data_IF_832439675204
#
_entry.id   IF_832439675204
#
_cell.length_a   1.000
_cell.length_b   1.000
_cell.length_c   1.000
_cell.angle_alpha   90.00
_cell.angle_beta   90.00
_cell.angle_gamma   90.00
#
_symmetry.space_group_name_H-M   'P 1'
#
loop_
_entity.id
_entity.type
_entity.pdbx_description
1 polymer ?
#
# COMPACT_ATOMS: atom_id res chain seq x y z
N UNK A 1 -83.96 3.47 11.86
CA UNK A 1 -83.06 3.13 11.44
C UNK A 1 -82.69 3.48 10.13
N UNK A 2 -81.05 4.01 10.21
CA UNK A 2 -80.49 4.43 9.31
C UNK A 2 -79.23 3.28 9.05
N UNK A 3 -79.35 2.89 7.96
CA UNK A 3 -78.14 2.07 7.08
C UNK A 3 -77.05 2.39 6.72
N UNK A 4 -75.98 2.60 7.30
CA UNK A 4 -74.75 3.52 6.98
C UNK A 4 -73.72 2.40 6.00
N UNK A 5 -74.04 2.59 4.78
CA UNK A 5 -73.24 1.73 3.69
C UNK A 5 -71.87 2.05 3.94
N UNK A 6 -70.81 1.23 4.20
CA UNK A 6 -69.51 1.35 3.94
C UNK A 6 -68.07 1.28 3.06
N UNK A 7 -68.21 1.88 2.29
CA UNK A 7 -68.08 1.71 0.74
C UNK A 7 -65.97 1.79 1.19
N UNK A 8 -65.63 0.26 1.22
CA UNK A 8 -64.38 0.12 1.06
C UNK A 8 -63.54 -0.11 -0.61
N UNK A 9 -63.06 1.32 -0.49
CA UNK A 9 -61.99 1.69 -1.14
C UNK A 9 -60.91 0.74 -1.59
N UNK A 10 -60.73 -0.19 -2.09
CA UNK A 10 -59.54 -1.13 -2.87
C UNK A 10 -58.69 -0.17 -3.79
N UNK A 11 -57.37 0.23 -3.01
CA UNK A 11 -56.38 0.89 -3.78
C UNK A 11 -55.70 -0.36 -4.39
N UNK A 12 -55.55 -0.52 -5.75
CA UNK A 12 -54.92 -1.30 -6.78
C UNK A 12 -53.61 -0.74 -6.54
N UNK A 13 -52.32 -0.95 -6.12
CA UNK A 13 -51.02 -0.65 -6.24
C UNK A 13 -50.34 -1.39 -7.61
N UNK A 14 -49.74 -0.29 -8.80
CA UNK A 14 -49.61 -0.93 -9.16
C UNK A 14 -47.92 -1.32 -9.46
N UNK A 15 -47.34 -2.76 -9.68
CA UNK A 15 -46.50 -3.20 -9.40
C UNK A 15 -45.27 -2.56 -10.13
N UNK A 16 -44.44 -1.83 -8.81
CA UNK A 16 -43.37 -1.13 -9.34
C UNK A 16 -42.16 -2.16 -10.30
N UNK A 17 -42.40 -2.03 -11.60
CA UNK A 17 -41.22 -2.73 -12.38
C UNK A 17 -40.15 -2.23 -12.03
N UNK A 18 -38.94 -2.77 -11.11
CA UNK A 18 -37.85 -2.33 -10.60
C UNK A 18 -37.08 -2.15 -11.89
N UNK A 19 -36.51 -1.26 -12.33
CA UNK A 19 -35.55 -1.08 -13.52
C UNK A 19 -34.16 -1.98 -13.29
N UNK A 20 -34.05 -2.89 -14.24
CA UNK A 20 -32.71 -3.85 -14.46
C UNK A 20 -31.67 -2.63 -13.76
N UNK A 21 -30.80 -4.20 -12.78
CA UNK A 21 -29.70 -3.36 -12.12
C UNK A 21 -28.61 -3.26 -13.42
N UNK A 22 -28.25 -2.11 -13.17
CA UNK A 22 -27.04 -1.84 -14.07
C UNK A 22 -25.95 -2.94 -13.95
N UNK A 23 -25.23 -3.39 -15.02
CA UNK A 23 -24.03 -4.84 -15.03
C UNK A 23 -22.88 -3.51 -14.06
N UNK A 24 -22.49 -4.23 -12.80
CA UNK A 24 -21.59 -3.84 -12.38
C UNK A 24 -20.24 -3.29 -13.44
N UNK A 25 -19.77 -2.55 -13.31
CA UNK A 25 -17.96 -1.84 -14.40
C UNK A 25 -17.06 -3.14 -13.89
N UNK A 26 -16.59 -3.56 -15.05
CA UNK A 26 -15.84 -4.31 -14.79
C UNK A 26 -14.10 -3.62 -14.82
N UNK A 27 -13.31 -3.63 -13.49
CA UNK A 27 -12.03 -3.65 -12.99
C UNK A 27 -11.36 -4.94 -13.05
N UNK A 28 -9.89 -4.08 -14.03
CA UNK A 28 -8.73 -5.30 -14.22
C UNK A 28 -7.89 -4.97 -12.81
N UNK A 29 -7.88 -4.03 -13.24
CA UNK A 29 -6.79 -3.22 -11.94
C UNK A 29 -7.08 -1.84 -11.20
N UNK A 30 -7.10 -2.40 -9.94
CA UNK A 30 -6.91 -1.16 -8.28
C UNK A 30 -5.66 -0.76 -8.92
N UNK A 31 -5.70 0.56 -8.50
CA UNK A 31 -4.38 1.59 -8.12
C UNK A 31 -4.55 2.17 -6.66
N UNK A 32 -3.79 2.01 -5.73
CA UNK A 32 -4.10 2.30 -4.45
C UNK A 32 -3.11 3.14 -4.00
N UNK A 33 -3.34 4.54 -4.13
CA UNK A 33 -2.26 5.37 -3.36
C UNK A 33 -3.13 6.33 -1.91
N UNK A 34 -1.70 6.79 -1.53
CA UNK A 34 -2.46 6.95 0.19
C UNK A 34 -2.92 8.58 -0.16
N UNK A 35 -2.69 9.54 -0.90
CA UNK A 35 -2.62 10.43 -1.00
C UNK A 35 -2.50 11.34 -2.14
N UNK A 36 -3.02 12.80 -2.39
CA UNK A 36 -2.68 13.66 -3.82
C UNK A 36 -3.09 14.95 -2.82
N UNK A 37 -2.10 15.69 -3.52
CA UNK A 37 -1.67 17.42 -2.80
C UNK A 37 -2.90 18.01 -4.18
N UNK A 38 -3.55 19.04 -3.08
CA UNK A 38 -4.63 19.76 -3.91
C UNK A 38 -5.65 19.34 -5.02
N UNK A 39 -5.34 19.84 -5.68
CA UNK A 39 -5.94 18.85 -7.27
C UNK A 39 -5.62 17.35 -7.26
N UNK A 40 -6.76 16.60 -8.41
CA UNK A 40 -6.49 15.43 -9.03
C UNK A 40 -5.02 15.38 -9.81
N UNK A 41 -5.74 17.02 -10.81
CA UNK A 41 -4.44 17.03 -11.63
C UNK A 41 -4.02 18.90 -11.54
N UNK A 42 -2.84 19.01 -11.96
CA UNK A 42 -2.58 20.36 -12.75
C UNK A 42 -2.05 21.48 -11.29
N UNK A 43 -1.46 20.83 -10.46
CA UNK A 43 -0.86 21.54 -9.55
C UNK A 43 0.60 20.62 -8.88
N UNK A 44 0.87 20.59 -7.52
CA UNK A 44 1.90 20.04 -6.72
C UNK A 44 1.39 19.01 -7.12
N UNK A 45 1.95 17.87 -7.32
CA UNK A 45 1.71 16.05 -7.37
C UNK A 45 2.02 15.66 -5.98
N UNK A 46 0.83 14.48 -5.85
CA UNK A 46 0.74 13.91 -5.00
C UNK A 46 1.06 12.29 -5.69
N UNK A 47 0.69 11.13 -5.00
CA UNK A 47 0.15 9.76 -5.34
C UNK A 47 0.05 9.30 -7.11
N UNK A 48 -1.67 10.34 -6.39
CA UNK A 48 -2.54 9.61 -7.57
C UNK A 48 -2.44 10.42 -8.34
N UNK A 49 -1.82 12.10 -8.51
CA UNK A 49 -1.96 12.26 -9.93
C UNK A 49 -1.27 12.11 -11.95
N UNK A 50 -0.41 11.47 -10.95
CA UNK A 50 0.20 10.32 -12.33
C UNK A 50 -1.05 9.67 -13.02
N UNK A 51 -1.88 8.90 -11.94
CA UNK A 51 -2.46 7.84 -12.75
C UNK A 51 -3.95 9.15 -12.86
N UNK A 52 -4.06 9.75 -12.14
CA UNK A 52 -5.50 10.11 -11.76
C UNK A 52 -5.68 11.35 -13.78
N UNK A 53 -4.21 11.61 -14.51
CA UNK A 53 -4.01 12.06 -15.59
C UNK A 53 -4.34 11.33 -16.63
N UNK A 54 -4.10 9.72 -16.89
CA UNK A 54 -4.29 8.92 -17.67
C UNK A 54 -5.74 7.88 -17.41
N UNK A 55 -6.29 8.12 -16.32
CA UNK A 55 -7.47 7.36 -15.98
C UNK A 55 -8.59 8.78 -15.99
N UNK A 56 -9.20 8.96 -17.40
CA UNK A 56 -10.15 10.25 -17.85
C UNK A 56 -11.39 10.26 -17.04
N UNK A 57 -11.91 8.94 -16.48
CA UNK A 57 -13.70 9.33 -15.84
C UNK A 57 -13.15 9.56 -14.54
N UNK A 58 -13.81 10.84 -14.03
CA UNK A 58 -14.22 10.71 -12.47
C UNK A 58 -14.98 9.63 -12.09
N UNK A 59 -15.51 8.95 -11.06
CA UNK A 59 -16.48 8.27 -10.40
C UNK A 59 -16.97 8.47 -9.30
N UNK A 60 -17.79 9.25 -8.72
CA UNK A 60 -18.17 9.42 -7.52
C UNK A 60 -17.99 8.43 -6.28
N UNK A 61 -17.23 8.71 -5.38
CA UNK A 61 -17.09 7.84 -3.85
C UNK A 61 -17.02 8.62 -2.81
N UNK A 62 -18.32 8.81 -2.13
CA UNK A 62 -18.76 9.92 -1.42
C UNK A 62 -18.21 8.88 0.37
N UNK A 63 -18.39 7.74 -0.03
CA UNK A 63 -17.24 6.75 1.24
C UNK A 63 -15.65 6.95 1.09
N UNK A 64 -15.17 7.87 0.38
CA UNK A 64 -13.57 7.84 0.11
C UNK A 64 -13.34 9.18 0.36
N UNK A 65 -11.82 9.16 0.41
CA UNK A 65 -11.16 10.73 0.95
C UNK A 65 -11.39 11.12 -0.31
N UNK A 66 -11.72 11.18 -1.72
CA UNK A 66 -11.30 11.59 -2.94
C UNK A 66 -12.11 10.12 -4.13
N UNK A 67 -12.92 10.90 -4.55
CA UNK A 67 -13.57 10.28 -6.13
C UNK A 67 -12.61 9.56 -6.64
N UNK A 68 -12.55 8.11 -7.23
CA UNK A 68 -12.49 7.52 -8.49
C UNK A 68 -11.92 7.85 -9.70
N UNK A 69 -10.66 7.89 -10.17
CA UNK A 69 -10.31 7.54 -11.54
C UNK A 69 -10.48 6.40 -12.33
N UNK A 70 -11.52 6.47 -13.57
CA UNK A 70 -11.34 5.08 -14.50
C UNK A 70 -11.03 5.14 -15.55
N UNK A 71 -10.39 4.08 -16.30
CA UNK A 71 -10.67 4.65 -17.95
C UNK A 71 -11.22 3.03 -18.27
N UNK A 72 -12.38 3.65 -19.14
CA UNK A 72 -12.99 1.81 -19.81
C UNK A 72 -12.52 1.23 -20.84
N UNK A 73 -11.27 1.59 -21.45
CA UNK A 73 -10.49 1.34 -22.47
C UNK A 73 -9.74 0.10 -21.98
N UNK A 74 -9.35 0.51 -20.78
CA UNK A 74 -7.82 -0.39 -19.76
C UNK A 74 -8.76 -1.17 -18.57
N UNK A 75 -9.72 -0.54 -18.19
CA UNK A 75 -10.88 -0.93 -16.93
C UNK A 75 -9.78 -1.03 -15.78
N UNK A 76 -8.63 0.00 -15.98
CA UNK A 76 -7.98 0.42 -14.68
C UNK A 76 -8.69 1.40 -13.64
N UNK A 77 -9.08 1.38 -12.60
CA UNK A 77 -9.72 1.80 -11.25
C UNK A 77 -8.30 2.47 -10.58
N UNK A 78 -8.28 3.76 -10.05
CA UNK A 78 -7.78 4.31 -9.12
C UNK A 78 -8.06 4.76 -7.93
N UNK A 79 -7.81 4.46 -6.77
CA UNK A 79 -8.34 5.30 -5.64
C UNK A 79 -6.69 5.54 -4.79
N UNK A 80 -7.63 6.93 -3.97
CA UNK A 80 -6.33 7.54 -2.88
C UNK A 80 -7.35 7.26 -1.95
N UNK A 81 -6.54 6.80 -0.45
CA UNK A 81 -6.97 6.29 0.23
C UNK A 81 -7.39 6.88 1.42
N UNK A 82 -6.45 7.91 1.25
CA UNK A 82 -6.38 8.50 2.60
C UNK A 82 -4.83 8.25 3.15
N UNK A 83 -3.91 8.60 4.61
CA UNK A 83 -2.78 8.60 4.37
C UNK A 83 -3.12 7.59 6.17
N UNK A 84 -2.41 6.95 6.39
CA UNK A 84 -2.37 5.83 7.56
C UNK A 84 -3.22 4.29 7.54
N UNK A 85 -3.13 3.62 8.27
CA UNK A 85 -3.81 1.70 8.05
C UNK A 85 -5.27 2.01 8.20
N UNK A 86 -6.11 3.29 9.03
CA UNK A 86 -7.37 3.51 9.01
C UNK A 86 -8.03 3.80 8.38
N UNK A 87 -7.36 4.51 7.76
CA UNK A 87 -7.95 5.03 6.48
C UNK A 87 -7.78 4.22 5.43
N UNK A 88 -6.84 3.73 4.85
CA UNK A 88 -6.00 2.85 3.98
C UNK A 88 -7.37 1.37 4.09
N UNK A 89 -7.60 0.77 4.99
CA UNK A 89 -9.01 -0.35 5.35
C UNK A 89 -10.06 0.59 5.24
N UNK A 90 -10.86 1.57 5.56
CA UNK A 90 -11.68 2.11 5.56
C UNK A 90 -12.40 2.12 3.85
N UNK A 91 -11.60 2.80 3.23
CA UNK A 91 -11.48 2.82 1.80
C UNK A 91 -11.48 2.19 1.12
N UNK A 92 -10.70 0.44 1.21
CA UNK A 92 -10.56 -0.44 0.56
C UNK A 92 -11.93 -0.90 0.80
N UNK A 93 -12.23 -1.26 2.46
CA UNK A 93 -13.09 -2.06 2.44
C UNK A 93 -14.30 -1.51 1.75
N UNK A 94 -15.13 0.29 1.53
CA UNK A 94 -15.88 0.66 0.87
C UNK A 94 -16.07 0.45 -0.54
N UNK A 95 -14.82 0.25 -1.10
CA UNK A 95 -14.45 -0.10 -2.70
C UNK A 95 -14.68 -1.67 -2.92
N UNK A 96 -14.50 -2.38 -1.83
CA UNK A 96 -14.32 -3.94 -2.19
C UNK A 96 -16.12 -4.17 -1.91
N UNK A 97 -16.72 -3.16 -1.57
CA UNK A 97 -18.09 -3.70 -0.66
C UNK A 97 -19.45 -2.72 -2.17
N UNK A 98 -18.68 -1.98 -2.18
CA UNK A 98 -19.43 -0.72 -3.86
C UNK A 98 -20.00 -1.87 -4.82
N UNK A 99 -21.29 -2.42 -4.68
CA UNK A 99 -21.67 -3.06 -6.14
C UNK A 99 -21.82 -2.34 -7.85
N UNK A 100 -21.57 -1.38 -7.60
CA UNK A 100 -21.01 -0.85 -8.67
C UNK A 100 -19.92 -1.49 -9.38
N UNK A 101 -18.77 -1.81 -9.08
CA UNK A 101 -17.88 -3.12 -9.58
C UNK A 101 -17.71 -4.04 -9.20
N UNK A 102 -17.20 -4.48 -10.47
CA UNK A 102 -17.04 -5.94 -10.57
C UNK A 102 -15.08 -5.89 -10.16
N UNK A 103 -15.04 -6.57 -9.09
CA UNK A 103 -13.24 -6.57 -8.30
C UNK A 103 -12.84 -8.06 -8.12
N UNK A 104 -14.09 -8.91 -8.46
CA UNK A 104 -13.74 -10.51 -8.69
C UNK A 104 -12.70 -10.88 -9.11
N UNK A 105 -12.04 -10.48 -9.62
CA UNK A 105 -10.70 -11.04 -10.89
C UNK A 105 -9.76 -10.04 -10.79
N UNK A 106 -9.84 -8.70 -10.14
CA UNK A 106 -9.20 -7.46 -10.09
C UNK A 106 -7.70 -7.76 -9.53
N UNK A 107 -6.78 -7.04 -9.76
CA UNK A 107 -5.20 -7.07 -9.62
C UNK A 107 -5.43 -5.41 -8.60
N UNK A 108 -4.76 -5.99 -7.54
CA UNK A 108 -4.65 -4.49 -6.76
C UNK A 108 -3.11 -4.36 -6.93
N UNK A 109 -2.72 -3.04 -7.06
CA UNK A 109 -1.32 -2.32 -6.98
C UNK A 109 -1.66 -1.17 -5.91
N UNK A 110 -1.06 -1.50 -4.88
CA UNK A 110 -0.58 -0.05 -3.62
C UNK A 110 1.01 0.26 -4.78
N UNK A 111 0.71 1.55 -4.92
CA UNK A 111 1.18 2.65 -5.41
C UNK A 111 2.07 3.60 -5.24
N UNK A 112 2.89 3.61 -3.89
CA UNK A 112 3.17 4.74 -2.73
C UNK A 112 4.58 4.69 -2.50
N UNK A 113 4.87 5.77 -1.71
CA UNK A 113 5.72 6.30 -1.75
C UNK A 113 6.06 5.72 -0.12
N UNK A 114 7.34 5.89 0.09
CA UNK A 114 7.84 5.10 1.71
C UNK A 114 9.54 5.44 2.30
N UNK A 115 9.41 5.42 3.67
CA UNK A 115 11.25 5.28 3.86
C UNK A 115 11.69 4.28 3.99
N UNK A 116 12.86 4.35 3.27
CA UNK A 116 14.06 3.46 2.82
C UNK A 116 14.99 2.92 3.91
N UNK A 117 15.64 1.77 4.58
CA UNK A 117 16.65 1.59 5.11
C UNK A 117 17.55 1.70 4.20
N UNK A 118 18.20 2.61 5.00
CA UNK A 118 19.75 2.85 4.12
C UNK A 118 21.11 1.42 4.32
N UNK A 119 20.42 0.33 5.13
CA UNK A 119 21.07 -0.54 5.24
C UNK A 119 20.83 -1.48 4.06
N UNK A 120 19.54 -1.53 3.10
CA UNK A 120 19.23 -2.03 2.22
C UNK A 120 18.96 -1.66 1.27
N UNK A 121 18.77 -0.41 0.75
CA UNK A 121 18.25 0.52 -0.64
C UNK A 121 18.68 1.87 -0.29
N UNK A 122 18.58 2.74 -1.52
CA UNK A 122 18.85 3.80 -1.70
C UNK A 122 17.52 5.22 -2.29
N UNK A 123 17.48 6.32 -1.83
CA UNK A 123 16.41 7.08 -1.95
C UNK A 123 16.30 7.24 -3.10
N UNK A 124 15.20 7.40 -4.15
CA UNK A 124 14.61 7.18 -5.29
C UNK A 124 14.36 6.02 -5.43
N UNK A 125 15.13 4.74 -5.13
CA UNK A 125 14.58 3.36 -5.23
C UNK A 125 13.00 3.18 -5.13
N UNK A 126 12.90 2.17 -6.06
CA UNK A 126 11.85 1.18 -6.26
C UNK A 126 11.38 -0.69 -5.37
N UNK A 127 10.58 -0.77 -4.29
CA UNK A 127 10.59 -2.02 -4.05
C UNK A 127 9.51 -2.54 -3.89
N UNK A 128 9.98 -3.96 -4.55
CA UNK A 128 8.72 -4.93 -4.96
C UNK A 128 8.72 -5.71 -3.49
N UNK A 129 7.14 -5.40 -2.61
CA UNK A 129 7.38 -6.26 -1.36
C UNK A 129 6.77 -7.35 -1.40
N UNK A 130 7.43 -8.43 -0.55
CA UNK A 130 7.19 -9.65 -0.66
C UNK A 130 6.36 -10.20 0.54
N UNK A 131 6.64 -9.44 1.87
CA UNK A 131 5.71 -9.25 3.17
C UNK A 131 5.55 -8.28 4.29
N UNK A 132 4.18 -7.66 4.19
CA UNK A 132 3.24 -6.83 5.05
C UNK A 132 3.61 -7.48 5.97
N UNK A 133 4.46 -6.78 7.23
CA UNK A 133 4.60 -6.81 8.53
C UNK A 133 3.67 -5.48 9.46
N UNK A 134 2.97 -5.79 10.11
CA UNK A 134 2.80 -4.78 11.24
C UNK A 134 2.90 -4.84 12.18
N UNK A 135 3.28 -3.10 12.78
CA UNK A 135 3.90 -2.30 13.63
C UNK A 135 2.97 -1.85 14.72
N UNK A 136 1.44 -2.07 14.38
CA UNK A 136 0.77 -1.71 15.52
C UNK A 136 0.14 -2.79 16.52
N UNK A 137 0.13 -4.02 16.27
CA UNK A 137 -0.62 -5.16 16.73
C UNK A 137 0.26 -5.51 17.31
N UNK A 138 0.29 -5.08 18.64
CA UNK A 138 1.85 -5.47 19.41
C UNK A 138 1.62 -4.81 21.50
N UNK A 139 1.98 -5.66 22.06
CA UNK A 139 2.01 -4.42 23.54
C UNK A 139 3.38 -3.91 23.48
N UNK A 140 3.62 -2.27 24.13
CA UNK A 140 3.95 -1.30 24.49
C UNK A 140 4.21 -1.05 25.78
N UNK A 141 5.43 -0.97 26.11
CA UNK A 141 6.32 -0.61 27.39
C UNK A 141 7.13 0.58 26.84
N UNK A 142 7.10 2.01 27.72
CA UNK A 142 8.06 2.75 27.06
C UNK A 142 9.10 2.36 27.54
N UNK A 143 10.44 2.21 26.67
CA UNK A 143 11.70 1.90 26.59
C UNK A 143 12.40 1.84 28.42
N UNK A 144 12.12 3.21 28.53
CA UNK A 144 12.80 3.76 29.76
C UNK A 144 12.27 3.12 30.75
N UNK A 145 11.09 1.85 30.93
CA UNK A 145 10.59 1.15 32.11
C UNK A 145 10.45 -0.46 31.55
N UNK A 146 11.00 -0.44 30.67
CA UNK A 146 11.00 -1.80 30.36
C UNK A 146 12.66 -2.24 31.17
N UNK A 147 13.12 -3.62 31.08
CA UNK A 147 13.82 -4.21 32.39
C UNK A 147 15.24 -4.24 31.89
N UNK A 148 16.04 -4.37 32.17
CA UNK A 148 17.38 -4.15 32.07
C UNK A 148 17.96 -5.14 30.52
N UNK A 149 18.51 -4.58 29.75
CA UNK A 149 18.93 -5.85 28.84
C UNK A 149 17.83 -5.79 27.83
N UNK A 150 16.69 -5.53 28.06
CA UNK A 150 15.92 -5.32 26.95
C UNK A 150 16.08 -4.19 25.85
N UNK A 151 16.06 -4.17 24.71
CA UNK A 151 16.61 -3.53 23.50
C UNK A 151 15.16 -2.69 22.88
N UNK A 152 14.17 -3.03 23.46
CA UNK A 152 12.89 -2.58 22.59
C UNK A 152 11.75 -2.40 23.62
N UNK A 153 11.02 -1.58 24.05
CA UNK A 153 9.35 -1.76 24.93
C UNK A 153 8.11 -2.50 24.09
N UNK A 154 8.61 -3.04 22.25
CA UNK A 154 7.69 -2.98 21.96
C UNK A 154 7.61 -5.13 21.96
N UNK A 155 6.67 -5.43 22.12
CA UNK A 155 6.54 -7.16 22.20
C UNK A 155 5.11 -7.65 21.07
N UNK A 156 5.88 -8.51 20.78
CA UNK A 156 4.55 -9.28 20.25
C UNK A 156 3.50 -9.82 21.35
N UNK A 157 2.29 -9.67 20.37
CA UNK A 157 1.13 -9.96 20.92
C UNK A 157 1.54 -11.29 21.52
N UNK A 158 0.64 -11.51 22.73
CA UNK A 158 0.55 -12.88 24.07
C UNK A 158 2.21 -12.86 23.98
N UNK A 159 2.82 -12.44 23.89
CA UNK A 159 4.45 -12.45 24.65
C UNK A 159 5.01 -11.39 25.09
N UNK A 160 5.70 -12.12 26.71
CA UNK A 160 6.09 -11.14 27.76
C UNK A 160 7.51 -10.54 27.69
N UNK A 161 8.15 -11.05 26.46
CA UNK A 161 9.32 -10.59 26.19
C UNK A 161 9.28 -10.22 24.52
N UNK A 162 10.35 -9.38 24.64
CA UNK A 162 10.86 -8.94 22.92
C UNK A 162 11.35 -10.23 21.99
N UNK A 163 10.93 -10.40 20.69
CA UNK A 163 11.11 -11.52 20.07
C UNK A 163 11.13 -13.01 20.71
N UNK A 164 10.36 -12.96 21.67
CA UNK A 164 9.96 -14.08 22.18
C UNK A 164 9.65 -15.20 21.18
N UNK A 165 10.00 -16.57 20.83
CA UNK A 165 9.59 -17.62 20.63
C UNK A 165 8.58 -19.07 21.49
N UNK A 166 8.13 -19.57 20.56
CA UNK A 166 7.71 -19.47 19.62
C UNK A 166 6.80 -18.54 18.86
N UNK A 167 6.94 -18.11 17.34
CA UNK A 167 5.89 -17.21 17.25
C UNK A 167 4.59 -17.12 17.57
N UNK A 168 3.88 -15.79 17.76
CA UNK A 168 2.49 -15.99 18.39
C UNK A 168 1.48 -16.39 16.59
N UNK A 169 0.35 -16.12 16.81
CA UNK A 169 -0.56 -16.93 16.11
C UNK A 169 -0.05 -15.50 14.61
N UNK A 170 0.04 -15.67 13.46
CA UNK A 170 0.75 -14.60 12.52
C UNK A 170 -0.42 -13.83 11.72
N UNK A 171 -1.54 -13.96 11.69
CA UNK A 171 -3.03 -13.48 11.06
C UNK A 171 -3.25 -12.07 11.41
N UNK A 172 -2.44 -11.58 12.16
CA UNK A 172 -2.43 -9.95 12.64
C UNK A 172 -1.35 -9.42 12.57
N UNK A 173 -0.26 -10.22 12.49
CA UNK A 173 1.12 -9.30 11.91
C UNK A 173 1.70 -9.44 11.00
N UNK A 174 1.80 -10.18 10.09
CA UNK A 174 2.35 -11.06 9.26
C UNK A 174 1.45 -11.35 7.52
N UNK A 175 1.01 -10.62 6.64
CA UNK A 175 0.73 -10.69 5.10
C UNK A 175 1.49 -10.95 3.75
N UNK A 176 1.54 -12.10 4.55
CA UNK A 176 2.65 -12.61 3.26
C UNK A 176 1.64 -12.82 1.65
N UNK A 177 2.82 -12.35 0.76
CA UNK A 177 2.11 -11.98 -0.52
C UNK A 177 2.00 -12.67 -1.50
N UNK A 178 1.67 -12.89 -3.00
CA UNK A 178 2.07 -13.52 -4.15
C UNK A 178 3.71 -13.41 -3.95
N UNK A 179 4.12 -13.99 -3.81
CA UNK A 179 6.04 -14.47 -4.34
C UNK A 179 6.41 -14.41 -5.29
N UNK A 180 5.79 -15.57 -6.24
CA UNK A 180 5.92 -15.54 -7.99
C UNK A 180 5.45 -14.61 -8.56
N UNK A 181 4.06 -13.74 -8.05
CA UNK A 181 3.51 -12.60 -8.50
C UNK A 181 4.74 -11.09 -8.47
N UNK A 182 5.17 -11.21 -7.34
CA UNK A 182 6.11 -10.17 -7.06
C UNK A 182 7.15 -10.45 -7.63
N UNK A 183 7.77 -11.54 -7.98
CA UNK A 183 9.18 -11.75 -8.99
C UNK A 183 8.70 -11.54 -9.88
N UNK A 184 7.52 -11.71 -10.36
CA UNK A 184 7.67 -11.86 -11.94
C UNK A 184 6.96 -9.82 -12.60
N UNK A 185 6.94 -9.29 -11.27
CA UNK A 185 6.44 -7.51 -11.70
C UNK A 185 8.53 -7.32 -11.27
N UNK A 186 8.74 -7.64 -10.66
CA UNK A 186 10.48 -7.28 -10.50
C UNK A 186 11.35 -7.59 -11.70
N UNK A 187 10.96 -9.14 -12.29
CA UNK A 187 11.61 -9.96 -13.49
C UNK A 187 11.08 -8.44 -14.66
N UNK A 188 10.00 -8.07 -14.97
CA UNK A 188 9.22 -6.99 -16.09
C UNK A 188 10.03 -5.65 -16.15
N UNK A 189 10.23 -5.36 -14.46
CA UNK A 189 10.68 -4.24 -13.86
C UNK A 189 12.05 -3.91 -13.41
N UNK A 190 13.02 -4.43 -13.72
CA UNK A 190 14.07 -4.57 -12.45
C UNK A 190 15.23 -3.52 -13.56
N UNK A 191 14.87 -3.88 -14.80
CA UNK A 191 16.22 -2.72 -15.52
C UNK A 191 15.18 -1.23 -16.20
N UNK A 192 14.05 -0.80 -15.23
CA UNK A 192 13.68 0.32 -15.74
C UNK A 192 14.46 1.66 -14.94
N UNK A 193 15.30 2.51 -15.76
CA UNK A 193 15.90 3.84 -15.34
C UNK A 193 15.06 4.36 -14.09
N UNK A 194 15.28 4.85 -13.40
CA UNK A 194 14.92 5.55 -12.41
C UNK A 194 15.53 6.97 -12.41
N UNK A 195 14.51 8.29 -12.00
CA UNK A 195 15.40 9.76 -12.23
C UNK A 195 16.70 9.72 -10.98
N UNK A 196 17.52 9.90 -11.21
CA UNK A 196 18.74 10.54 -10.56
C UNK A 196 19.09 11.67 -10.54
N UNK A 197 18.45 12.66 -9.61
CA UNK A 197 18.81 14.06 -9.69
C UNK A 197 20.07 13.90 -8.64
N UNK A 198 20.63 15.73 -9.19
CA UNK A 198 21.93 15.84 -7.98
C UNK A 198 21.10 15.93 -6.72
N UNK A 199 20.33 16.27 -6.22
CA UNK A 199 20.18 16.59 -5.38
C UNK A 199 19.74 15.23 -4.36
N UNK A 200 19.49 13.96 -5.05
CA UNK A 200 19.51 12.70 -4.90
C UNK A 200 20.92 12.08 -4.64
N UNK A 201 21.78 12.56 -5.40
CA UNK A 201 23.38 12.10 -5.35
C UNK A 201 23.63 12.73 -4.30
N UNK A 202 23.21 14.11 -3.68
CA UNK A 202 24.20 15.31 -2.82
C UNK A 202 23.37 13.70 -1.48
N UNK A 203 22.21 14.02 -1.33
CA UNK A 203 21.41 13.01 -0.57
C UNK A 203 22.21 11.87 -0.11
N UNK A 204 22.24 11.05 -1.12
CA UNK A 204 23.10 9.78 -0.77
C UNK A 204 24.62 9.63 -0.57
N UNK A 205 25.36 10.50 -0.94
CA UNK A 205 26.55 11.09 -0.17
C UNK A 205 26.55 11.23 1.09
N UNK A 206 25.80 11.76 1.51
CA UNK A 206 25.74 11.39 3.28
C UNK A 206 25.89 10.57 3.89
N UNK A 207 25.75 9.26 3.22
CA UNK A 207 25.20 8.02 3.89
C UNK A 207 26.87 7.61 3.61
N UNK A 208 27.54 8.15 4.24
CA UNK A 208 29.27 7.09 4.01
C UNK A 208 29.35 6.39 4.80
N UNK A 209 28.45 5.46 5.73
CA UNK A 209 28.91 4.12 6.43
C UNK A 209 27.98 3.29 5.84
N UNK A 210 26.91 3.57 4.91
CA UNK A 210 25.75 2.38 4.25
C UNK A 210 26.23 2.58 2.98
N UNK A 211 27.02 1.44 2.16
CA UNK A 211 27.13 1.44 0.57
C UNK A 211 25.78 1.09 0.03
N UNK A 212 25.04 0.52 0.63
CA UNK A 212 23.25 0.55 0.11
C UNK A 212 22.53 1.75 -0.58
N UNK A 213 22.92 2.55 0.83
CA UNK A 213 22.53 3.81 0.19
C UNK A 213 22.69 4.92 -0.53
N UNK A 214 24.10 4.51 -1.05
CA UNK A 214 24.75 5.14 -1.69
C UNK A 214 24.35 5.01 -3.34
N UNK A 215 24.20 3.79 -3.27
CA UNK A 215 23.84 3.23 -4.85
C UNK A 215 22.74 4.13 -5.55
N UNK A 216 22.99 4.42 -6.78
CA UNK A 216 21.82 4.88 -7.90
C UNK A 216 20.51 4.28 -7.14
N UNK A 217 19.24 5.30 -7.83
CA UNK A 217 17.98 4.43 -7.77
C UNK A 217 17.86 3.18 -8.40
N UNK A 218 17.34 2.19 -7.72
CA UNK A 218 17.22 0.92 -9.02
C UNK A 218 15.82 -0.04 -8.27
N UNK A 219 14.97 -0.74 -9.07
CA UNK A 219 14.38 -1.67 -8.51
C UNK A 219 14.98 -2.71 -7.58
N UNK A 220 14.40 -3.09 -6.51
CA UNK A 220 14.65 -4.14 -5.77
C UNK A 220 13.24 -4.62 -5.21
N UNK A 221 13.99 -5.72 -4.69
CA UNK A 221 12.62 -6.68 -3.88
C UNK A 221 12.96 -6.74 -2.07
N UNK A 222 12.10 -7.04 -1.54
CA UNK A 222 12.02 -6.89 0.11
C UNK A 222 11.29 -7.14 1.04
N UNK A 223 10.88 -6.72 2.33
CA UNK A 223 10.01 -7.28 2.77
C UNK A 223 9.34 -5.60 3.34
N UNK A 224 8.27 -5.37 4.21
CA UNK A 224 7.98 -3.52 4.28
C UNK A 224 7.58 -3.91 5.83
N UNK A 225 7.90 -2.99 6.63
CA UNK A 225 6.89 -3.11 8.32
C UNK A 225 5.91 -1.58 8.31
N UNK A 226 5.01 -1.94 8.07
CA UNK A 226 3.50 -1.28 8.17
C UNK A 226 2.66 -0.57 9.38
N UNK A 227 2.70 0.73 9.55
CA UNK A 227 1.83 0.98 10.64
C UNK A 227 1.57 2.50 10.94
N UNK A 228 0.47 2.88 11.43
CA UNK A 228 -0.26 4.34 11.57
C UNK A 228 1.00 5.34 11.91
N UNK A 229 2.37 4.87 12.45
CA UNK A 229 3.01 6.16 12.55
C UNK A 229 4.52 6.27 11.61
N UNK A 230 4.03 7.31 11.09
CA UNK A 230 5.68 7.82 10.05
C UNK A 230 6.89 7.82 11.75
N UNK A 231 8.10 7.52 10.75
CA UNK A 231 9.07 7.14 12.13
C UNK A 231 10.61 7.81 11.85
N UNK A 232 11.63 8.00 12.12
CA UNK A 232 12.90 7.81 11.78
C UNK A 232 13.53 7.54 12.55
N UNK A 233 14.69 7.17 12.64
CA UNK A 233 15.73 6.57 14.12
C UNK A 233 16.62 5.38 13.99
N UNK A 234 17.85 5.56 13.91
CA UNK A 234 19.33 4.42 14.24
C UNK A 234 18.17 3.16 14.80
N UNK A 235 17.94 3.24 16.26
CA UNK A 235 16.95 2.68 17.28
C UNK A 235 15.96 1.64 16.17
N UNK A 236 15.33 2.73 16.00
CA UNK A 236 13.81 2.51 15.25
C UNK A 236 14.30 1.79 14.07
N UNK A 237 14.67 1.76 13.06
CA UNK A 237 15.46 1.18 12.25
C UNK A 237 15.96 -0.39 12.45
N UNK A 238 16.97 -0.35 13.45
CA UNK A 238 17.39 -1.53 14.31
C UNK A 238 16.34 -2.22 14.63
N UNK A 239 15.23 -1.62 15.25
CA UNK A 239 14.31 -2.72 15.49
C UNK A 239 13.42 -3.54 14.26
N UNK A 240 12.56 -2.42 13.72
CA UNK A 240 12.26 -2.78 12.44
C UNK A 240 13.19 -4.18 11.42
N UNK A 241 14.32 -4.05 11.61
CA UNK A 241 15.14 -5.04 10.97
C UNK A 241 15.24 -6.00 11.67
N UNK A 242 14.91 -5.94 12.94
CA UNK A 242 14.57 -7.40 14.19
C UNK A 242 13.20 -7.90 13.67
N UNK A 243 12.28 -6.67 13.97
CA UNK A 243 10.60 -7.24 13.67
C UNK A 243 10.68 -8.09 12.46
N UNK A 244 11.14 -7.44 11.41
CA UNK A 244 11.07 -7.95 10.08
C UNK A 244 11.61 -9.56 10.28
N UNK A 245 12.98 -9.67 10.67
CA UNK A 245 13.36 -11.39 11.29
C UNK A 245 12.72 -12.17 12.04
N UNK A 246 11.90 -11.48 12.47
CA UNK A 246 11.45 -12.09 13.65
C UNK A 246 9.78 -13.15 13.01
N UNK A 247 9.38 -12.35 12.52
CA UNK A 247 8.05 -12.52 11.84
C UNK A 247 8.13 -13.47 10.79
N UNK A 248 9.16 -13.24 9.91
CA UNK A 248 9.43 -13.83 8.31
C UNK A 248 10.57 -15.43 9.23
N UNK A 249 11.16 -15.40 9.81
CA UNK A 249 11.62 -16.71 10.31
C UNK A 249 12.82 -16.76 10.42
N UNK A 250 13.47 -15.32 10.12
CA UNK A 250 14.99 -15.18 9.54
C UNK A 250 15.06 -14.88 8.14
N UNK A 251 14.10 -15.04 7.10
CA UNK A 251 13.96 -15.29 5.67
C UNK A 251 13.75 -14.06 5.11
N UNK A 252 13.22 -12.81 6.22
CA UNK A 252 12.71 -11.37 5.14
C UNK A 252 14.22 -10.63 5.49
N UNK A 253 14.00 -9.26 4.90
CA UNK A 253 15.00 -8.33 4.75
C UNK A 253 13.80 -7.41 4.45
N UNK A 254 14.66 -6.56 5.83
CA UNK A 254 13.43 -4.96 5.64
C UNK A 254 14.10 -3.46 4.86
N UNK A 255 13.16 -3.81 4.01
CA UNK A 255 13.79 -2.82 3.01
C UNK A 255 12.72 -1.26 3.05
N UNK A 256 11.18 -1.31 3.00
CA UNK A 256 10.62 -0.21 3.50
C UNK A 256 9.71 0.01 4.54
N UNK A 257 9.98 1.05 5.05
CA UNK A 257 8.62 1.47 5.95
C UNK A 257 7.33 2.45 5.54
N UNK A 258 6.38 1.80 5.85
CA UNK A 258 5.05 2.66 4.65
C UNK A 258 3.87 2.30 6.13
N UNK A 259 2.76 3.13 5.83
CA UNK A 259 1.81 3.96 6.59
C UNK A 259 0.51 2.95 6.68
N UNK A 260 0.37 2.34 5.47
CA UNK A 260 -1.28 1.72 4.99
C UNK A 260 -1.52 0.49 4.79
N UNK A 261 -0.47 -0.53 4.15
CA UNK A 261 -0.51 -1.86 3.34
C UNK A 261 -1.17 -2.66 4.70
N UNK A 262 -0.88 -3.12 5.74
CA UNK A 262 -1.69 -3.66 6.70
C UNK A 262 -3.29 -3.30 6.84
N UNK A 263 -3.42 -2.40 6.51
CA UNK A 263 -4.92 -1.59 6.51
C UNK A 263 -5.32 -2.09 5.29
N UNK A 264 -4.59 -2.01 3.84
CA UNK A 264 -4.99 -2.95 2.43
C UNK A 264 -4.91 -4.48 2.16
N UNK A 265 -4.22 -4.82 3.29
CA UNK A 265 -3.54 -6.14 2.67
C UNK A 265 -5.25 -6.90 3.75
N UNK A 266 -5.19 -6.70 5.23
CA UNK A 266 -6.15 -7.31 5.95
C UNK A 266 -7.78 -6.83 5.26
N UNK A 267 -8.00 -5.83 4.77
CA UNK A 267 -9.16 -5.28 3.97
C UNK A 267 -9.76 -6.76 2.63
N UNK A 268 -8.11 -6.91 1.83
CA UNK A 268 -8.39 -7.77 1.24
C UNK A 268 -8.38 -9.00 1.22
N UNK A 269 -8.03 -9.46 2.41
CA UNK A 269 -8.43 -10.63 2.68
C UNK A 269 -9.89 -11.08 3.93
N UNK A 270 -10.31 -9.77 4.40
CA UNK A 270 -11.55 -10.20 4.99
C UNK A 270 -12.57 -9.91 3.37
N UNK A 271 -12.24 -9.35 2.21
CA UNK A 271 -13.13 -9.18 1.07
C UNK A 271 -13.16 -10.60 0.55
N UNK A 272 -11.68 -11.28 0.30
CA UNK A 272 -11.35 -12.44 -0.22
C UNK A 272 -12.63 -13.55 0.19
N UNK A 273 -12.73 -13.16 1.78
CA UNK A 273 -13.37 -14.65 2.33
C UNK A 273 -14.62 -14.06 2.37
N UNK A 274 -15.27 -12.73 2.03
CA UNK A 274 -16.49 -12.47 1.50
C UNK A 274 -16.57 -12.73 -0.38
N UNK A 275 -15.83 -13.62 -0.45
CA UNK A 275 -16.00 -14.20 -2.28
C UNK A 275 -16.23 -12.43 -2.87
N UNK A 276 -15.44 -11.63 -2.87
CA UNK A 276 -16.01 -9.97 -3.69
C UNK A 276 -14.39 -9.73 -4.21
N UNK A 277 -13.12 -10.16 -3.54
CA UNK A 277 -11.81 -10.19 -4.00
C UNK A 277 -10.98 -11.39 -4.03
N UNK A 278 -10.01 -11.78 -4.99
CA UNK A 278 -8.98 -12.83 -5.04
C UNK A 278 -7.65 -11.77 -4.05
N UNK A 279 -7.52 -12.05 -3.54
CA UNK A 279 -6.49 -11.59 -2.16
C UNK A 279 -4.44 -11.68 -3.03
N UNK A 280 -4.89 -12.96 -3.70
CA UNK A 280 -3.58 -13.27 -4.21
C UNK A 280 -2.99 -12.42 -5.13
N UNK A 281 -3.71 -11.77 -6.12
CA UNK A 281 -3.48 -10.81 -6.33
C UNK A 281 -3.13 -9.38 -6.04
N UNK A 282 -2.70 -9.12 -4.74
CA UNK A 282 -2.15 -8.09 -4.54
C UNK A 282 -0.76 -8.01 -4.91
N UNK A 283 -0.49 -6.27 -5.02
CA UNK A 283 0.91 -6.22 -5.04
C UNK A 283 1.58 -4.98 -4.41
N UNK A 284 2.31 -5.27 -4.16
CA UNK A 284 3.04 -3.33 -3.23
C UNK A 284 3.91 -3.02 -3.66
N UNK A 285 3.64 -2.06 -4.61
CA UNK A 285 5.21 -1.23 -4.85
C UNK A 285 5.51 0.00 -3.88
N UNK A 286 6.83 0.06 -3.09
CA UNK A 286 6.92 1.09 -2.21
C UNK A 286 8.01 1.61 -2.95
N UNK A 287 7.91 3.34 -3.19
CA UNK A 287 8.87 3.89 -3.72
C UNK A 287 9.24 5.06 -2.61
N UNK A 288 11.21 5.18 -2.58
CA UNK A 288 11.85 5.81 -1.40
C UNK A 288 11.93 7.73 -1.58
N UNK A 289 11.09 7.93 -0.49
CA UNK A 289 10.91 9.06 -0.47
C UNK A 289 11.85 9.82 0.36
N UNK A 290 12.16 8.80 1.00
CA UNK A 290 13.02 9.37 2.74
C UNK A 290 13.92 8.20 3.21
N UNK A 291 14.68 8.27 3.88
CA UNK A 291 15.50 7.02 4.71
C UNK A 291 15.01 7.29 6.45
N UNK A 292 14.81 6.15 6.67
CA UNK A 292 14.62 5.44 7.76
C UNK A 292 15.29 5.85 8.86
N UNK A 293 16.97 5.44 8.40
CA UNK A 293 17.97 6.41 9.63
C UNK A 293 18.74 7.36 9.14
N UNK A 294 19.03 8.43 9.90
CA UNK A 294 19.83 9.25 9.38
C UNK A 294 21.41 8.73 9.53
N UNK A 295 21.93 9.30 8.70
CA UNK A 295 23.55 10.07 8.11
C UNK A 295 24.73 9.97 9.43
N UNK A 296 25.90 9.15 9.17
CA UNK A 296 26.39 9.65 10.17
C UNK A 296 26.61 11.04 10.64
N UNK A 297 26.61 11.49 11.45
CA UNK A 297 27.18 12.99 12.20
C UNK A 297 25.48 13.65 12.70
N UNK A 298 24.04 12.66 12.18
CA UNK A 298 22.87 13.91 12.06
C UNK A 298 22.02 12.67 13.12
N UNK A 299 21.46 13.60 13.53
CA UNK A 299 20.81 13.03 14.75
C UNK A 299 19.12 12.68 13.85
N UNK A 300 18.37 11.59 14.60
CA UNK A 300 17.02 11.28 13.92
C UNK A 300 16.00 12.45 14.37
N UNK A 301 16.27 13.48 15.07
CA UNK A 301 15.65 15.02 15.01
C UNK A 301 16.00 15.79 14.35
N UNK A 302 17.28 15.72 13.72
CA UNK A 302 17.32 16.71 12.24
C UNK A 302 17.07 15.79 11.39
N UNK A 303 17.18 14.38 10.76
CA UNK A 303 16.46 13.77 10.26
C UNK A 303 15.12 14.16 9.71
N UNK A 304 13.89 13.94 10.82
CA UNK A 304 12.96 14.38 11.66
C UNK A 304 12.24 15.77 10.71
N UNK A 305 13.17 16.71 10.82
CA UNK A 305 13.07 18.56 10.85
C UNK A 305 13.02 18.20 9.24
N UNK A 306 14.36 17.49 8.52
CA UNK A 306 14.93 18.05 7.14
C UNK A 306 13.65 17.06 6.37
N UNK A 307 12.97 16.25 6.82
CA UNK A 307 11.61 15.75 6.14
C UNK A 307 9.90 16.13 6.31
N UNK A 308 10.37 16.99 7.37
CA UNK A 308 9.10 18.07 7.29
C UNK A 308 9.10 19.04 6.32
N UNK A 309 9.96 19.50 5.73
CA UNK A 309 10.30 20.56 5.23
C UNK A 309 11.02 20.42 3.59
N UNK A 310 11.67 19.49 3.30
CA UNK A 310 11.99 19.57 1.65
C UNK A 310 12.33 17.93 1.51
N UNK A 311 11.88 17.10 0.69
CA UNK A 311 11.99 15.74 0.34
C UNK A 311 13.03 15.81 -0.90
N UNK A 312 14.04 15.69 -0.53
CA UNK A 312 14.63 15.62 -2.04
C UNK A 312 14.30 14.35 -3.25
N UNK A 313 14.22 13.36 -2.26
CA UNK A 313 13.90 12.24 -3.28
C UNK A 313 12.20 11.83 -3.33
N UNK A 314 11.32 13.07 -3.06
CA UNK A 314 9.84 13.31 -2.90
C UNK A 314 9.37 12.91 -4.50
N UNK A 315 10.19 14.13 -5.13
CA UNK A 315 9.39 14.07 -6.86
C UNK A 315 9.97 12.75 -7.56
N UNK A 316 11.25 12.17 -7.09
CA UNK A 316 11.83 10.98 -7.67
C UNK A 316 11.21 9.76 -7.12
N UNK A 317 10.77 10.16 -6.27
CA UNK A 317 9.59 8.49 -5.87
C UNK A 317 8.24 8.79 -6.26
N UNK A 318 8.08 9.25 -6.48
CA UNK A 318 6.56 9.42 -7.10
C UNK A 318 6.73 8.82 -8.66
N UNK A 319 7.99 9.34 -9.01
CA UNK A 319 8.10 9.54 -10.80
C UNK A 319 8.59 7.88 -10.91
N UNK A 320 9.03 7.54 -9.92
CA UNK A 320 9.43 5.52 -9.67
C UNK A 320 8.40 4.86 -9.61
N UNK A 321 7.31 4.92 -8.90
CA UNK A 321 6.03 4.85 -8.18
C UNK A 321 4.79 4.37 -9.94
N UNK A 322 5.09 5.48 -10.99
CA UNK A 322 4.50 5.93 -11.73
C UNK A 322 5.39 5.20 -13.04
N UNK A 323 6.86 5.08 -13.03
CA UNK A 323 7.58 4.11 -13.91
C UNK A 323 7.48 2.43 -14.03
N UNK A 324 7.39 2.31 -12.49
CA UNK A 324 7.37 1.02 -12.16
C UNK A 324 6.03 0.52 -12.35
N UNK A 325 5.37 0.94 -11.63
CA UNK A 325 3.92 0.52 -10.96
C UNK A 325 3.13 0.71 -12.57
N UNK A 326 3.13 1.51 -13.67
CA UNK A 326 2.52 1.80 -14.69
C UNK A 326 2.97 0.66 -15.69
N UNK A 327 4.47 0.11 -15.98
CA UNK A 327 4.66 -1.15 -16.52
C UNK A 327 3.68 -2.24 -16.57
N UNK A 328 3.89 -2.50 -14.99
CA UNK A 328 3.11 -3.88 -14.42
C UNK A 328 1.31 -3.42 -14.93
N UNK A 329 0.78 -2.60 -13.80
CA UNK A 329 -0.72 -2.37 -14.01
C UNK A 329 -1.38 -2.41 -16.17
N UNK A 330 -0.47 -1.85 -16.86
CA UNK A 330 -0.74 -1.36 -18.31
C UNK A 330 -0.97 -2.77 -18.99
N UNK A 331 0.83 -3.56 -18.37
CA UNK A 331 0.86 -5.27 -19.16
C UNK A 331 -0.39 -5.98 -18.35
N UNK A 332 -0.93 -5.93 -17.53
CA UNK A 332 -2.03 -6.78 -17.01
C UNK A 332 -3.30 -6.49 -17.49
N UNK A 333 -3.54 -5.19 -17.48
CA UNK A 333 -4.44 -4.81 -17.39
C UNK A 333 -5.40 -5.01 -19.54
N UNK A 334 -3.87 -4.55 -20.07
CA UNK A 334 -4.06 -4.75 -21.93
C UNK A 334 -4.12 -6.13 -22.22
N UNK A 335 -3.26 -7.05 -21.38
CA UNK A 335 -3.47 -8.38 -21.89
C UNK A 335 -4.16 -9.45 -20.88
N UNK A 336 -5.67 -8.69 -20.03
CA UNK A 336 -5.94 -9.17 -19.58
C UNK A 336 -6.82 -10.79 -19.94
N UNK A 337 -7.09 -11.31 -21.17
CA UNK A 337 -7.10 -12.56 -21.76
C UNK A 337 -6.51 -13.62 -20.86
N UNK A 338 -5.20 -13.06 -20.71
CA UNK A 338 -4.22 -14.04 -20.13
C UNK A 338 -4.04 -14.51 -19.13
N UNK A 339 -4.06 -12.85 -18.27
CA UNK A 339 -3.83 -12.93 -16.67
C UNK A 339 -5.34 -12.87 -15.79
N UNK A 340 -6.37 -13.00 -16.22
CA UNK A 340 -7.59 -13.39 -15.76
C UNK A 340 -7.82 -14.39 -15.35
N UNK A 341 -7.58 -15.42 -15.77
CA UNK A 341 -7.44 -17.05 -15.25
C UNK A 341 -6.22 -17.56 -14.73
N UNK A 342 -4.99 -16.51 -15.04
CA UNK A 342 -3.82 -17.58 -14.21
C UNK A 342 -3.09 -16.05 -13.97
N UNK A 343 -2.31 -16.62 -12.67
CA UNK A 343 -1.89 -15.13 -11.70
C UNK A 343 -0.55 -15.22 -12.14
N UNK A 344 0.17 -14.09 -12.90
CA UNK A 344 1.36 -14.39 -13.67
C UNK A 344 2.85 -15.04 -12.36
N UNK A 345 3.72 -15.78 -13.15
CA UNK A 345 4.53 -16.60 -12.18
C UNK A 345 4.38 -17.29 -11.27
N UNK A 346 2.85 -17.75 -11.08
CA UNK A 346 2.40 -19.10 -10.79
C UNK A 346 2.73 -19.69 -11.71
N UNK A 347 3.04 -21.47 -11.16
CA UNK A 347 2.74 -22.51 -12.44
C UNK A 347 1.11 -22.61 -12.80
N UNK A 348 0.70 -22.76 -13.94
CA UNK A 348 -0.75 -23.10 -13.94
C UNK A 348 -1.35 -24.64 -13.33
#
# INVERSE_FOLDING_TARGET
LLLTALAAVLSLSAPVIAKPAARPIEVRVVVVTAFEIGQDTGDIPGEFQAWATVLPEKIAFPAGVRNLRYDPKTHVLAISTGEGTGHAAASIMALGMDPRFDLTHAYWLVAAIAGVNPNTGSAGSAAWIGDVIDTDFNYAIDPRETPAGWTTGTLPYHRLEPFKLPLPDTSDNLFPLNKPLRDWAYGLTRDVALPDTKALQDLRATYTATPEAQKPPHVLTGEEVSGQSFWVGAMLNAHAEAWTRYWTGDKGVFVMSAMEDTGVARSLDMLGKAGKVAPGRLLVLRTASDYTAPPPGQTAHELMLSEMGKFPAFRASLDAAWLVGGKVVFELANHWDRYKAHVPGTQP
#
